data_IF_306108750581
#
_entry.id   IF_306108750581
#
_cell.length_a   1.000
_cell.length_b   1.000
_cell.length_c   1.000
_cell.angle_alpha   90.00
_cell.angle_beta   90.00
_cell.angle_gamma   90.00
#
_symmetry.space_group_name_H-M   'P 1'
#
loop_
_entity.id
_entity.type
_entity.pdbx_description
1 polymer ?
#
# COMPACT_ATOMS: atom_id res chain seq x y z
N UNK A 1 4.23 14.02 30.70
CA UNK A 1 4.15 14.53 29.12
C UNK A 1 5.01 13.86 28.16
N UNK A 2 4.69 12.97 27.49
CA UNK A 2 4.75 12.45 26.27
C UNK A 2 3.65 12.19 25.01
N UNK A 3 2.52 12.24 25.20
CA UNK A 3 1.93 12.65 24.15
C UNK A 3 2.09 13.69 23.03
N UNK A 4 2.36 15.18 23.53
CA UNK A 4 2.56 16.26 22.90
C UNK A 4 3.02 15.90 21.43
N UNK A 5 4.27 15.16 21.39
CA UNK A 5 5.32 14.70 20.30
C UNK A 5 4.83 14.08 19.28
N UNK A 6 4.08 12.88 19.44
CA UNK A 6 3.46 12.30 18.22
C UNK A 6 2.09 12.86 17.40
N UNK A 7 1.62 13.87 18.46
CA UNK A 7 0.96 14.60 17.44
C UNK A 7 0.76 15.67 16.42
N UNK A 8 1.81 16.12 16.86
CA UNK A 8 2.36 17.01 15.45
C UNK A 8 2.46 16.37 14.21
N UNK A 9 3.42 14.93 14.43
CA UNK A 9 3.68 14.15 13.12
C UNK A 9 2.92 13.64 12.35
N UNK A 10 1.77 13.08 13.05
CA UNK A 10 0.96 12.45 12.28
C UNK A 10 -0.04 13.45 11.47
N UNK A 11 -0.27 14.56 11.40
CA UNK A 11 -0.56 15.25 10.34
C UNK A 11 0.24 15.70 9.70
N UNK A 12 1.01 16.11 9.79
CA UNK A 12 2.30 15.96 8.53
C UNK A 12 2.17 15.63 7.90
N UNK A 13 2.55 13.91 8.33
CA UNK A 13 2.89 13.08 7.12
C UNK A 13 1.09 12.20 6.43
N UNK A 14 0.21 12.76 7.70
CA UNK A 14 -0.92 12.39 6.51
C UNK A 14 -1.03 13.15 5.54
N UNK A 15 -0.94 14.01 5.74
CA UNK A 15 -1.06 15.36 4.66
C UNK A 15 -0.01 15.42 3.13
N UNK A 16 0.88 14.77 3.58
CA UNK A 16 2.18 14.47 2.47
C UNK A 16 1.76 13.84 1.38
N UNK A 17 1.41 15.00 0.28
CA UNK A 17 1.00 14.11 -1.07
C UNK A 17 2.27 13.30 -1.55
N UNK A 18 3.71 13.60 -1.81
CA UNK A 18 4.19 12.64 -1.92
C UNK A 18 4.46 11.23 -1.34
N UNK A 19 4.45 10.98 -0.17
CA UNK A 19 4.13 10.21 0.78
C UNK A 19 2.99 9.70 0.45
N UNK A 20 1.91 10.10 0.33
CA UNK A 20 0.17 9.19 -0.08
C UNK A 20 0.59 8.73 -1.32
N UNK A 21 1.37 9.53 -2.45
CA UNK A 21 1.40 8.51 -3.71
C UNK A 21 2.05 7.64 -3.88
N UNK A 22 3.41 7.48 -3.30
CA UNK A 22 4.56 6.96 -3.23
C UNK A 22 3.79 5.32 -2.53
N UNK A 23 2.80 5.42 -1.23
CA UNK A 23 2.16 4.16 -0.56
C UNK A 23 1.19 3.71 -1.15
N UNK A 24 0.78 4.90 -2.06
CA UNK A 24 -0.32 3.92 -3.47
C UNK A 24 0.46 3.09 -4.58
N UNK A 25 1.08 3.59 -4.92
CA UNK A 25 1.53 3.31 -6.04
C UNK A 25 2.65 1.72 -6.06
N UNK A 26 3.76 2.36 -4.70
CA UNK A 26 4.91 1.28 -4.89
C UNK A 26 4.58 0.24 -4.27
N UNK A 27 3.60 -0.14 -3.19
CA UNK A 27 3.12 -1.77 -3.32
C UNK A 27 2.92 -2.51 -4.65
N UNK A 28 2.50 -1.57 -5.21
CA UNK A 28 1.03 -1.85 -6.44
C UNK A 28 1.90 -2.71 -7.55
N UNK A 29 2.97 -1.62 -7.80
CA UNK A 29 3.87 -2.06 -8.48
C UNK A 29 4.85 -3.15 -8.26
N UNK A 30 5.09 -3.67 -6.89
CA UNK A 30 6.46 -4.57 -6.22
C UNK A 30 5.27 -5.84 -6.42
N UNK A 31 3.62 -5.53 -6.57
CA UNK A 31 2.92 -6.86 -6.58
C UNK A 31 2.52 -7.56 -7.87
N UNK A 32 2.84 -6.74 -8.77
CA UNK A 32 2.59 -6.19 -10.13
C UNK A 32 3.76 -7.29 -10.84
N UNK A 33 4.82 -6.62 -10.06
CA UNK A 33 6.30 -7.27 -10.68
C UNK A 33 6.19 -8.58 -9.68
N UNK A 34 5.98 -8.85 -8.80
CA UNK A 34 6.30 -10.08 -8.35
C UNK A 34 5.04 -11.05 -9.11
N UNK A 35 4.16 -10.89 -9.28
CA UNK A 35 3.33 -11.45 -10.42
C UNK A 35 3.81 -11.87 -11.60
N UNK A 36 4.41 -10.79 -12.18
CA UNK A 36 5.38 -11.47 -12.91
C UNK A 36 6.75 -12.14 -13.66
N UNK A 37 7.36 -12.13 -12.42
CA UNK A 37 8.12 -12.68 -11.47
C UNK A 37 7.97 -14.05 -11.83
N UNK A 38 6.67 -14.12 -11.28
CA UNK A 38 6.40 -15.97 -11.02
C UNK A 38 5.97 -16.74 -12.29
N UNK A 39 5.25 -15.66 -12.93
CA UNK A 39 4.80 -16.11 -14.13
C UNK A 39 6.57 -16.46 -15.15
N UNK A 40 7.62 -16.22 -14.70
CA UNK A 40 8.82 -15.74 -15.49
C UNK A 40 9.05 -17.55 -15.26
N UNK A 41 9.25 -17.95 -13.77
CA UNK A 41 9.39 -18.85 -12.98
C UNK A 41 8.45 -19.88 -14.04
N UNK A 42 7.39 -19.98 -14.00
CA UNK A 42 7.08 -21.24 -14.68
C UNK A 42 6.99 -21.25 -16.15
N UNK A 43 7.37 -19.76 -16.84
CA UNK A 43 8.17 -20.06 -18.24
C UNK A 43 9.71 -20.37 -18.40
N UNK A 44 10.47 -20.74 -17.59
CA UNK A 44 11.67 -21.44 -17.02
C UNK A 44 11.22 -22.84 -17.13
N UNK A 45 10.50 -23.69 -16.28
CA UNK A 45 10.27 -24.68 -16.29
C UNK A 45 10.11 -25.16 -17.95
N UNK A 46 9.12 -24.37 -19.03
CA UNK A 46 9.24 -25.22 -20.45
C UNK A 46 10.42 -24.77 -21.21
N UNK A 47 10.89 -23.70 -21.10
CA UNK A 47 11.76 -22.80 -22.04
C UNK A 47 13.39 -23.81 -22.11
N UNK A 48 13.58 -25.10 -21.02
CA UNK A 48 14.74 -25.55 -20.55
C UNK A 48 14.40 -27.22 -20.56
N UNK A 49 13.57 -27.35 -21.57
CA UNK A 49 13.63 -28.82 -21.42
C UNK A 49 14.44 -29.30 -21.83
N UNK A 50 14.95 -30.77 -21.55
CA UNK A 50 16.36 -31.33 -21.72
C UNK A 50 17.83 -30.85 -21.15
N UNK A 51 17.49 -29.67 -21.22
CA UNK A 51 18.93 -28.33 -20.14
C UNK A 51 18.96 -28.26 -18.91
N UNK A 52 19.35 -29.46 -18.16
CA UNK A 52 19.01 -29.42 -16.73
C UNK A 52 19.90 -28.74 -16.08
N UNK A 53 20.18 -28.12 -16.52
CA UNK A 53 21.71 -27.00 -16.04
C UNK A 53 21.18 -25.59 -15.95
N UNK A 54 20.77 -25.05 -17.58
CA UNK A 54 19.62 -24.19 -17.83
C UNK A 54 18.74 -23.99 -16.88
N UNK A 55 17.84 -25.10 -16.91
CA UNK A 55 16.81 -25.04 -16.08
C UNK A 55 17.07 -24.33 -14.24
N UNK A 56 18.11 -25.19 -13.87
CA UNK A 56 18.50 -24.96 -12.58
C UNK A 56 19.21 -23.48 -12.86
N UNK A 57 19.91 -22.99 -13.29
CA UNK A 57 20.23 -21.37 -13.33
C UNK A 57 18.79 -20.64 -13.97
N UNK A 58 18.04 -20.98 -14.55
CA UNK A 58 16.69 -19.94 -14.74
C UNK A 58 16.06 -19.86 -13.77
N UNK A 59 15.52 -21.26 -12.96
CA UNK A 59 14.87 -21.49 -12.13
C UNK A 59 15.12 -20.90 -10.34
N UNK A 60 17.08 -20.53 -10.26
CA UNK A 60 17.36 -20.32 -9.13
C UNK A 60 17.35 -18.71 -9.40
N UNK A 61 17.77 -18.21 -10.41
CA UNK A 61 17.97 -16.36 -10.66
C UNK A 61 16.32 -15.95 -10.43
N UNK A 62 15.20 -16.93 -11.39
CA UNK A 62 13.91 -16.27 -10.97
C UNK A 62 13.51 -16.06 -10.09
N UNK A 63 13.73 -17.26 -8.96
CA UNK A 63 13.56 -17.36 -7.49
C UNK A 63 14.10 -16.52 -6.53
N UNK A 64 14.97 -16.16 -6.88
CA UNK A 64 15.85 -15.05 -6.19
C UNK A 64 15.43 -14.08 -6.25
N UNK A 65 14.49 -13.38 -7.61
CA UNK A 65 14.24 -11.68 -7.95
C UNK A 65 12.52 -11.85 -7.75
N UNK A 66 12.12 -13.28 -7.23
CA UNK A 66 10.63 -13.59 -7.28
C UNK A 66 10.91 -13.07 -5.05
N UNK A 67 11.67 -14.31 -4.66
CA UNK A 67 11.83 -13.71 -3.33
C UNK A 67 11.46 -11.93 -2.96
N UNK A 68 12.93 -11.88 -3.24
CA UNK A 68 13.14 -9.84 -3.26
C UNK A 68 11.49 -9.13 -3.68
N UNK A 69 11.34 -9.70 -4.83
CA UNK A 69 10.03 -9.02 -5.07
C UNK A 69 8.59 -8.75 -3.88
N UNK A 70 8.98 -10.42 -3.52
CA UNK A 70 7.37 -10.39 -2.97
C UNK A 70 7.92 -10.06 -0.81
N UNK A 71 9.62 -9.91 -0.80
CA UNK A 71 9.54 -9.71 0.34
C UNK A 71 8.92 -7.71 0.19
N UNK A 72 10.07 -7.34 -0.24
CA UNK A 72 9.57 -5.62 -0.74
C UNK A 72 8.30 -5.70 -0.88
N UNK A 73 7.41 -6.02 -1.69
CA UNK A 73 5.89 -6.22 -1.89
C UNK A 73 5.19 -6.25 -0.29
N UNK A 74 5.50 -7.10 0.10
CA UNK A 74 4.86 -7.44 1.51
C UNK A 74 4.92 -6.44 2.57
N UNK A 75 6.32 -5.53 2.81
CA UNK A 75 6.46 -4.98 3.63
C UNK A 75 6.24 -3.45 3.22
N UNK A 76 5.86 -3.08 2.10
CA UNK A 76 5.53 -1.92 1.35
C UNK A 76 4.03 -2.10 2.06
N UNK A 77 3.49 -3.15 1.02
CA UNK A 77 2.10 -3.17 1.30
C UNK A 77 1.85 -2.73 3.08
N UNK A 78 2.08 -3.87 3.24
CA UNK A 78 2.25 -3.27 5.34
C UNK A 78 2.08 -2.26 5.96
N UNK A 79 3.15 -0.99 5.49
CA UNK A 79 3.12 -0.16 5.84
C UNK A 79 1.96 0.89 5.12
N UNK A 80 2.14 0.59 3.87
CA UNK A 80 0.86 1.27 3.07
C UNK A 80 -0.54 1.20 3.45
N UNK A 81 -1.11 -0.47 3.79
CA UNK A 81 -2.10 -0.45 4.53
C UNK A 81 -2.58 0.23 5.95
N UNK A 82 -1.80 0.06 7.15
CA UNK A 82 -1.48 0.79 7.91
C UNK A 82 -1.81 2.57 7.60
N UNK A 83 -0.77 2.96 6.94
CA UNK A 83 -1.16 4.25 6.36
C UNK A 83 -2.42 4.86 6.08
N UNK A 84 -3.22 3.76 5.15
CA UNK A 84 -4.28 5.00 4.37
C UNK A 84 -5.60 4.20 5.48
N UNK A 85 -5.50 3.02 6.11
CA UNK A 85 -6.47 2.80 7.47
C UNK A 85 -6.20 3.93 7.80
N UNK A 86 -5.51 4.40 8.68
CA UNK A 86 -5.38 5.84 9.41
C UNK A 86 -5.58 7.27 8.88
N UNK A 87 -5.73 7.00 7.70
CA UNK A 87 -6.12 7.79 6.56
C UNK A 87 -7.89 8.05 6.60
N UNK A 88 -8.21 6.83 6.01
CA UNK A 88 -9.69 6.33 6.15
C UNK A 88 -10.80 6.78 7.29
N UNK A 89 -9.82 6.04 8.81
CA UNK A 89 -10.47 6.67 10.06
C UNK A 89 -10.61 8.44 10.63
N UNK A 90 -9.38 8.79 9.46
CA UNK A 90 -9.42 10.20 10.14
C UNK A 90 -10.09 11.33 8.55
N UNK A 91 -10.50 10.93 8.03
CA UNK A 91 -11.51 11.04 6.84
C UNK A 91 -12.24 12.45 7.54
N UNK A 92 -12.34 13.63 7.35
CA UNK A 92 -13.60 14.43 7.50
C UNK A 92 -14.71 14.08 6.29
N UNK A 93 -14.30 14.15 5.02
CA UNK A 93 -15.51 13.44 3.97
C UNK A 93 -16.19 12.56 4.51
N UNK A 94 -15.68 11.66 4.82
CA UNK A 94 -16.05 9.80 5.33
C UNK A 94 -17.15 10.20 6.53
N UNK A 95 -16.50 10.98 7.10
CA UNK A 95 -17.32 11.11 8.72
C UNK A 95 -18.88 12.00 8.45
N UNK A 96 -18.78 12.89 7.83
CA UNK A 96 -20.25 13.68 7.14
C UNK A 96 -21.21 13.07 6.60
N UNK A 97 -20.76 11.55 5.29
CA UNK A 97 -21.90 10.65 4.89
C UNK A 97 -21.55 9.28 5.90
N UNK A 98 -21.31 9.11 6.83
CA UNK A 98 -21.31 7.84 7.11
C UNK A 98 -20.60 6.68 6.17
N UNK A 99 -19.91 7.02 5.44
CA UNK A 99 -19.51 6.28 4.44
C UNK A 99 -18.01 5.46 4.77
N UNK A 100 -17.70 5.54 5.78
CA UNK A 100 -16.47 5.23 6.58
C UNK A 100 -16.42 3.65 6.60
N UNK A 101 -17.47 2.88 6.83
CA UNK A 101 -17.07 1.49 6.82
C UNK A 101 -16.64 1.02 5.76
N UNK A 102 -17.58 1.37 4.83
CA UNK A 102 -17.64 1.07 3.49
C UNK A 102 -15.75 1.04 2.71
N UNK A 103 -15.25 2.29 3.42
CA UNK A 103 -13.94 2.04 2.73
C UNK A 103 -13.22 1.78 3.76
N UNK A 104 -13.18 1.70 4.87
CA UNK A 104 -12.43 0.41 5.81
C UNK A 104 -12.60 -1.10 5.35
N UNK A 105 -13.84 -1.31 4.94
CA UNK A 105 -14.12 -2.53 4.40
C UNK A 105 -13.55 -2.89 2.84
N UNK A 106 -13.20 -1.30 2.05
CA UNK A 106 -12.73 -1.15 0.65
C UNK A 106 -11.34 -1.54 0.51
N UNK A 107 -10.87 -0.91 1.54
CA UNK A 107 -9.19 -1.12 1.44
C UNK A 107 -8.60 -2.48 2.17
N UNK A 108 -10.03 -3.22 3.21
CA UNK A 108 -8.92 -4.11 4.19
C UNK A 108 -9.28 -5.52 3.11
N UNK A 109 -10.74 -5.28 1.96
CA UNK A 109 -10.85 -6.64 1.11
C UNK A 109 -10.07 -6.38 -0.16
N UNK A 110 -10.30 -4.86 -0.81
CA UNK A 110 -9.30 -4.91 -1.74
C UNK A 110 -8.13 -4.44 -1.83
N UNK A 111 -7.37 -5.53 -0.90
CA UNK A 111 -6.25 -5.61 -0.69
C UNK A 111 -5.20 -4.06 -1.54
N UNK A 112 -4.30 -4.45 -2.43
CA UNK A 112 -3.20 -3.41 -2.41
C UNK A 112 -4.18 -2.63 -3.67
N UNK A 113 -5.20 -3.08 -4.49
CA UNK A 113 -5.94 -2.29 -5.23
C UNK A 113 -6.70 -1.47 -4.33
N UNK A 114 -7.34 -2.02 -3.27
CA UNK A 114 -8.16 -1.07 -2.54
C UNK A 114 -7.51 0.41 -1.92
N UNK A 115 -6.21 0.20 -1.53
CA UNK A 115 -5.70 1.51 -1.22
C UNK A 115 -5.09 2.43 -2.36
N UNK A 116 -5.11 1.82 -3.92
CA UNK A 116 -5.14 2.89 -4.72
C UNK A 116 -6.01 3.44 -5.10
N UNK A 117 -7.06 2.64 -5.15
CA UNK A 117 -8.66 3.15 -5.31
C UNK A 117 -9.09 4.36 -4.90
N UNK A 118 -8.63 3.96 -2.67
CA UNK A 118 -9.03 5.35 -2.29
C UNK A 118 -8.02 6.13 -2.41
N UNK A 119 -6.89 5.98 -2.53
CA UNK A 119 -6.28 7.45 -2.44
C UNK A 119 -6.48 8.34 -3.66
N UNK A 120 -6.71 7.71 -5.17
CA UNK A 120 -6.95 8.37 -6.20
C UNK A 120 -8.28 8.95 -6.29
N UNK A 121 -9.33 8.02 -5.43
CA UNK A 121 -11.14 8.67 -5.53
C UNK A 121 -11.21 9.69 -4.12
N UNK A 122 -10.86 9.19 -3.26
CA UNK A 122 -10.78 10.23 -1.82
C UNK A 122 -10.29 11.00 -1.44
N UNK A 123 -8.52 10.95 -1.90
CA UNK A 123 -7.77 11.78 -1.43
C UNK A 123 -7.11 12.63 -2.55
N UNK A 124 -6.66 12.16 -3.20
CA UNK A 124 -7.10 13.25 -4.88
C UNK A 124 -7.64 13.69 -5.09
N UNK A 125 -8.73 13.31 -5.62
CA UNK A 125 -9.91 13.80 -6.13
C UNK A 125 -10.46 14.86 -5.24
N UNK A 126 -10.34 14.90 -4.09
CA UNK A 126 -11.22 15.20 -3.20
C UNK A 126 -10.66 16.47 -1.86
N UNK A 127 -9.32 16.17 -1.84
CA UNK A 127 -7.86 16.64 -0.82
C UNK A 127 -9.05 16.50 0.40
N UNK A 128 -8.88 16.11 0.95
CA UNK A 128 -9.42 15.80 2.68
C UNK A 128 -8.23 16.37 3.45
N UNK A 129 -8.38 17.68 3.92
CA UNK A 129 -7.52 18.17 4.98
C UNK A 129 -8.19 17.46 6.34
N UNK A 130 -7.23 16.13 6.85
CA UNK A 130 -7.71 15.83 8.02
C UNK A 130 -7.84 16.54 9.06
N UNK A 131 -9.37 16.33 9.66
CA UNK A 131 -8.95 16.96 10.85
C UNK A 131 -8.63 16.37 12.21
N UNK A 132 -7.64 16.90 12.46
CA UNK A 132 -6.97 16.46 13.74
C UNK A 132 -7.37 17.28 14.57
N UNK A 133 -8.22 17.12 15.25
CA UNK A 133 -9.20 18.35 16.23
C UNK A 133 -7.95 18.40 17.61
N UNK A 134 -7.46 19.09 17.62
CA UNK A 134 -6.34 19.63 18.63
C UNK A 134 -6.57 20.33 19.84
N UNK A 135 -7.86 20.78 19.44
CA UNK A 135 -8.46 22.24 20.15
C UNK A 135 -9.91 22.18 20.59
N UNK A 136 -10.14 20.88 20.52
CA UNK A 136 -11.88 20.79 21.20
C UNK A 136 -11.92 20.94 22.83
N UNK A 137 -11.05 21.16 23.45
CA UNK A 137 -10.77 21.41 24.71
C UNK A 137 -11.20 22.97 25.31
N UNK A 138 -12.19 23.55 24.07
CA UNK A 138 -12.40 25.09 24.62
C UNK A 138 -14.43 25.40 24.33
N UNK A 139 -14.92 24.42 25.13
CA UNK A 139 -16.25 25.35 25.08
C UNK A 139 -16.88 24.68 26.54
#
# INVERSE_FOLDING_TARGET
>A
MKKILVDSDLPSLMNNYRLQTILALVPNLFFILTITSYLAIYYSLFSYIGDSKGLAYGLLGNLLIFIVLAFFSFFTGLISFIYYILHVVKNPNLQEHDNRLLWIIGVVFGMGLGTLIYWWTQIKKKDPKPLIDIYSDNL
#
